data_IF_816950752993
#
_entry.id   IF_816950752993
#
_cell.length_a   1.000
_cell.length_b   1.000
_cell.length_c   1.000
_cell.angle_alpha   90.00
_cell.angle_beta   90.00
_cell.angle_gamma   90.00
#
_symmetry.space_group_name_H-M   'P 1'
#
loop_
_entity.id
_entity.type
_entity.pdbx_description
1 polymer ?
#
# COMPACT_ATOMS: atom_id res chain seq x y z
N UNK A 1 -27.55 29.31 -15.38
CA UNK A 1 -26.51 29.34 -14.78
C UNK A 1 -26.63 28.00 -13.60
N UNK A 2 -25.80 27.50 -13.70
CA UNK A 2 -25.56 25.83 -13.36
C UNK A 2 -23.79 25.98 -12.20
N UNK A 3 -24.02 26.94 -11.40
CA UNK A 3 -22.63 26.68 -10.78
C UNK A 3 -23.25 25.37 -9.63
N UNK A 4 -22.32 23.80 -9.60
CA UNK A 4 -23.12 23.25 -8.54
C UNK A 4 -22.57 22.03 -9.10
N UNK A 5 -21.44 21.52 -9.68
CA UNK A 5 -20.76 20.17 -9.74
C UNK A 5 -19.48 20.11 -9.93
N UNK A 6 -18.63 21.16 -9.37
CA UNK A 6 -17.06 20.82 -9.83
C UNK A 6 -16.18 20.40 -8.31
N UNK A 7 -16.89 19.78 -7.19
CA UNK A 7 -15.90 19.17 -6.12
C UNK A 7 -16.63 17.78 -6.37
N UNK A 8 -15.84 17.18 -7.35
CA UNK A 8 -15.50 15.46 -7.25
C UNK A 8 -15.11 14.83 -7.99
N UNK A 9 -14.01 16.04 -8.81
CA UNK A 9 -12.95 15.31 -9.71
C UNK A 9 -11.45 15.11 -9.19
N UNK A 10 -11.24 15.92 -8.69
CA UNK A 10 -9.57 16.94 -8.46
C UNK A 10 -8.84 15.78 -7.08
N UNK A 11 -9.55 14.54 -6.68
CA UNK A 11 -9.26 14.03 -5.33
C UNK A 11 -8.49 12.93 -5.75
N UNK A 12 -8.91 12.28 -6.74
CA UNK A 12 -8.78 10.93 -6.97
C UNK A 12 -7.39 10.71 -8.65
N UNK A 13 -6.70 11.91 -8.71
CA UNK A 13 -5.90 11.95 -9.58
C UNK A 13 -4.39 11.91 -9.11
N UNK A 14 -4.33 12.28 -7.87
CA UNK A 14 -3.06 12.22 -7.34
C UNK A 14 -3.25 11.14 -5.95
N UNK A 15 -3.09 10.31 -6.52
CA UNK A 15 -3.14 9.62 -5.38
C UNK A 15 -1.05 9.06 -6.32
N UNK A 16 -0.39 9.85 -5.26
CA UNK A 16 1.27 9.62 -5.42
C UNK A 16 1.24 7.97 -6.74
N UNK A 17 1.56 8.27 -8.20
CA UNK A 17 2.00 7.66 -8.39
C UNK A 17 2.90 6.62 -8.27
N UNK A 18 3.78 6.66 -6.91
CA UNK A 18 4.61 6.07 -6.49
C UNK A 18 4.08 5.34 -5.53
N UNK A 19 3.09 5.35 -4.90
CA UNK A 19 2.67 4.14 -3.69
C UNK A 19 1.45 3.39 -4.56
N UNK A 20 0.96 3.37 -5.98
CA UNK A 20 0.65 2.29 -6.47
C UNK A 20 1.61 1.32 -7.42
N UNK A 21 3.07 2.42 -7.73
CA UNK A 21 3.65 1.50 -8.36
C UNK A 21 5.04 0.89 -7.19
N UNK A 22 5.08 1.18 -5.72
CA UNK A 22 5.49 0.40 -5.06
C UNK A 22 4.00 -1.39 -4.50
N UNK A 23 2.88 -0.79 -4.55
CA UNK A 23 2.01 -1.67 -4.67
C UNK A 23 2.55 -3.13 -5.86
N UNK A 24 2.81 -2.11 -7.26
CA UNK A 24 2.71 -3.73 -8.23
C UNK A 24 4.43 -4.76 -7.87
N UNK A 25 5.10 -3.83 -7.47
CA UNK A 25 6.00 -4.20 -6.71
C UNK A 25 5.96 -5.52 -5.47
N UNK A 26 5.01 -5.05 -4.55
CA UNK A 26 4.63 -5.87 -3.69
C UNK A 26 3.96 -7.26 -4.42
N UNK A 27 3.07 -6.66 -4.81
CA UNK A 27 2.51 -7.84 -5.50
C UNK A 27 3.03 -8.79 -6.45
N UNK A 28 3.95 -8.39 -7.10
CA UNK A 28 4.80 -9.03 -8.40
C UNK A 28 6.08 -9.98 -7.02
N UNK A 29 6.11 -9.78 -5.84
CA UNK A 29 7.32 -10.45 -5.24
C UNK A 29 6.11 -11.19 -4.13
N UNK A 30 5.10 -11.15 -4.16
CA UNK A 30 4.38 -11.79 -3.38
C UNK A 30 4.25 -13.02 -4.21
N UNK A 31 3.83 -12.73 -5.79
CA UNK A 31 3.44 -13.57 -6.63
C UNK A 31 4.52 -14.63 -7.28
N UNK A 32 5.60 -14.05 -6.88
CA UNK A 32 7.27 -14.92 -7.55
C UNK A 32 7.57 -15.79 -6.01
N UNK A 33 6.94 -14.86 -5.17
CA UNK A 33 7.41 -15.90 -3.27
C UNK A 33 6.43 -16.51 -2.93
N UNK A 34 5.19 -16.57 -3.37
CA UNK A 34 3.93 -16.90 -2.52
C UNK A 34 3.90 -18.57 -2.13
N UNK A 35 4.37 -19.66 -2.84
CA UNK A 35 5.12 -21.02 -2.69
C UNK A 35 6.17 -21.79 -1.76
N UNK A 36 7.39 -20.02 -1.56
CA UNK A 36 8.53 -20.32 -1.14
C UNK A 36 8.51 -20.12 0.43
N UNK A 37 8.95 -21.04 1.10
CA UNK A 37 9.74 -20.80 2.72
C UNK A 37 10.70 -19.60 2.95
N UNK A 38 10.38 -19.06 4.07
CA UNK A 38 9.53 -18.70 4.83
C UNK A 38 7.78 -17.96 4.33
N UNK A 39 8.61 -17.41 2.75
CA UNK A 39 7.41 -16.42 2.40
C UNK A 39 5.79 -16.76 2.74
N UNK A 40 5.70 -18.03 2.46
CA UNK A 40 3.94 -18.83 2.21
C UNK A 40 4.06 -18.85 3.88
N UNK A 41 4.30 -18.73 5.11
CA UNK A 41 3.67 -18.61 6.36
C UNK A 41 3.39 -17.54 6.23
N UNK A 42 4.53 -16.19 6.59
CA UNK A 42 4.26 -15.17 5.77
C UNK A 42 2.89 -14.34 6.03
N UNK A 43 2.68 -15.08 4.44
CA UNK A 43 1.22 -14.68 3.67
C UNK A 43 0.15 -15.25 3.92
N UNK A 44 0.40 -16.63 4.64
CA UNK A 44 -0.83 -17.44 5.31
C UNK A 44 -1.85 -16.58 6.73
N UNK A 45 -0.68 -16.09 7.08
CA UNK A 45 -1.11 -15.14 8.78
C UNK A 45 -1.15 -13.83 7.88
N UNK A 46 -1.10 -13.49 7.07
CA UNK A 46 -1.70 -12.01 6.29
C UNK A 46 -2.84 -12.34 5.69
N UNK A 47 -3.27 -13.69 5.70
CA UNK A 47 -4.52 -14.09 4.76
C UNK A 47 -5.78 -14.07 5.59
N UNK A 48 -5.43 -15.01 6.67
CA UNK A 48 -6.21 -15.00 7.81
C UNK A 48 -6.58 -14.05 8.91
N UNK A 49 -5.65 -12.79 8.18
CA UNK A 49 -5.94 -11.68 8.96
C UNK A 49 -7.10 -10.73 8.17
N UNK A 50 -7.36 -11.25 6.82
CA UNK A 50 -8.29 -10.74 6.26
C UNK A 50 -9.57 -10.10 6.65
N UNK A 51 -9.93 -9.32 8.06
CA UNK A 51 -10.74 -8.15 8.42
C UNK A 51 -10.54 -6.79 7.69
N UNK A 52 -10.20 -6.54 6.48
CA UNK A 52 -10.51 -5.05 6.00
C UNK A 52 -9.51 -4.05 7.10
N UNK A 53 -8.26 -4.58 6.49
CA UNK A 53 -7.61 -3.28 7.22
C UNK A 53 -7.01 -2.40 6.57
N UNK A 54 -7.72 -0.92 7.32
CA UNK A 54 -7.57 -0.09 6.42
C UNK A 54 -6.41 0.75 7.08
N UNK A 55 -4.96 0.61 6.26
CA UNK A 55 -3.95 1.59 6.76
C UNK A 55 -3.81 2.83 5.92
N UNK A 56 -3.98 3.71 6.92
CA UNK A 56 -3.33 5.15 6.49
C UNK A 56 -1.51 5.31 6.01
N UNK A 57 -1.58 5.26 5.15
CA UNK A 57 0.13 5.59 4.41
C UNK A 57 0.57 7.06 4.76
N UNK A 58 1.61 7.02 5.13
CA UNK A 58 2.19 8.83 5.18
C UNK A 58 3.01 8.86 4.79
N UNK A 59 3.44 9.85 3.24
CA UNK A 59 4.76 9.72 2.64
C UNK A 59 5.12 10.58 3.76
N UNK A 60 6.78 10.56 3.74
CA UNK A 60 7.46 11.42 4.65
C UNK A 60 8.08 11.99 3.51
N UNK A 61 8.29 13.45 3.41
CA UNK A 61 9.18 14.43 2.68
C UNK A 61 7.76 14.43 1.46
N UNK A 62 7.17 14.09 1.34
CA UNK A 62 5.51 14.69 0.49
C UNK A 62 5.41 15.57 1.29
N UNK A 63 4.99 17.19 0.30
CA UNK A 63 4.46 18.26 0.87
C UNK A 63 3.13 18.53 0.08
N UNK A 64 1.86 18.24 0.11
CA UNK A 64 1.17 17.76 1.34
C UNK A 64 1.27 16.40 1.65
N UNK A 65 1.51 16.16 2.88
CA UNK A 65 1.32 14.27 3.24
C UNK A 65 -0.02 13.90 2.49
N UNK A 66 0.44 12.58 1.80
CA UNK A 66 -0.43 11.96 1.03
C UNK A 66 -1.37 10.80 1.77
N UNK A 67 -2.51 10.14 1.93
CA UNK A 67 -2.92 9.65 2.62
C UNK A 67 -4.00 8.89 1.73
N UNK A 68 -3.12 7.41 1.85
CA UNK A 68 -4.49 6.63 1.49
C UNK A 68 -4.48 5.69 2.02
N UNK A 69 -5.38 4.50 2.13
CA UNK A 69 -6.09 3.14 2.82
C UNK A 69 -5.73 2.01 1.73
N UNK A 70 -5.48 0.78 2.12
CA UNK A 70 -4.77 -0.26 1.71
C UNK A 70 -5.60 -0.96 1.45
N UNK A 71 -6.25 -1.80 0.36
CA UNK A 71 -7.47 -3.08 0.26
C UNK A 71 -7.02 -3.96 -0.31
N UNK A 72 -7.72 -4.95 -0.46
CA UNK A 72 -6.92 -5.92 -1.17
C UNK A 72 -8.59 -6.22 -2.28
N UNK A 73 -8.32 -6.73 -3.49
CA UNK A 73 -9.15 -6.86 -4.63
C UNK A 73 -9.47 -8.50 -4.18
N UNK A 74 -10.62 -8.82 -5.24
CA UNK A 74 -11.33 -9.93 -5.51
C UNK A 74 -10.67 -11.13 -5.69
N UNK A 75 -9.19 -10.51 -6.37
CA UNK A 75 -8.29 -11.32 -6.91
C UNK A 75 -7.05 -11.77 -5.72
N UNK A 76 -7.48 -10.93 -4.62
CA UNK A 76 -6.01 -11.06 -3.54
C UNK A 76 -4.85 -9.65 -3.77
N UNK A 77 -4.95 -9.31 -4.80
CA UNK A 77 -4.22 -8.51 -4.92
C UNK A 77 -4.15 -6.71 -4.04
N UNK A 78 -2.91 -6.41 -3.64
CA UNK A 78 -2.92 -5.39 -3.24
C UNK A 78 -3.47 -4.38 -4.01
N UNK A 79 -4.48 -3.19 -3.63
CA UNK A 79 -4.83 -2.01 -3.98
C UNK A 79 -4.63 -0.89 -3.35
N UNK A 80 -5.15 0.06 -3.39
CA UNK A 80 -5.01 1.57 -2.93
C UNK A 80 -6.29 2.31 -2.84
N UNK A 81 -7.47 2.90 -2.06
CA UNK A 81 -8.33 3.85 -2.25
C UNK A 81 -7.86 5.01 -1.48
N UNK A 82 -8.55 6.16 -1.60
CA UNK A 82 -8.29 7.32 -1.03
C UNK A 82 -8.54 7.80 0.55
N UNK A 83 -8.42 7.92 1.07
CA UNK A 83 -8.81 7.86 2.61
C UNK A 83 -9.80 9.42 3.25
N UNK A 84 -10.60 9.13 2.21
CA UNK A 84 -11.67 10.35 2.35
C UNK A 84 -12.46 10.03 3.50
N UNK A 85 -12.86 10.14 4.76
CA UNK A 85 -13.97 10.03 5.71
C UNK A 85 -13.26 8.92 6.74
N UNK A 86 -12.53 8.43 6.45
CA UNK A 86 -11.80 7.22 7.18
C UNK A 86 -11.28 7.38 8.38
N UNK A 87 -11.59 7.42 9.86
CA UNK A 87 -11.10 7.62 11.21
C UNK A 87 -10.51 6.26 11.99
N UNK A 88 -9.90 6.13 12.74
CA UNK A 88 -8.95 5.91 13.38
C UNK A 88 -8.20 4.72 12.81
N UNK A 89 -7.63 4.70 11.68
CA UNK A 89 -6.42 3.91 11.16
C UNK A 89 -5.50 3.90 11.35
N UNK A 90 -4.90 2.84 11.28
CA UNK A 90 -3.46 2.56 11.38
C UNK A 90 -2.68 3.55 10.64
N UNK A 91 -1.74 4.05 11.20
CA UNK A 91 -1.00 5.11 10.11
C UNK A 91 0.41 4.62 10.17
N UNK A 92 0.48 4.03 8.79
CA UNK A 92 2.37 3.56 8.55
C UNK A 92 2.58 4.86 7.84
N UNK A 93 3.84 5.16 8.41
CA UNK A 93 5.23 6.48 8.09
C UNK A 93 6.22 5.32 7.31
N UNK A 94 6.35 5.83 5.67
CA UNK A 94 7.05 5.76 5.13
C UNK A 94 7.66 6.78 4.15
N UNK A 95 9.33 6.56 3.78
CA UNK A 95 9.98 8.18 3.23
C UNK A 95 9.11 7.85 1.46
N UNK A 96 9.76 8.88 1.64
CA UNK A 96 9.42 8.77 -0.45
C UNK A 96 10.81 8.32 -1.03
N UNK A 97 11.68 8.50 -0.12
CA UNK A 97 12.95 8.07 -0.86
C UNK A 97 13.19 6.14 -1.22
N UNK A 98 12.52 5.60 0.06
CA UNK A 98 12.39 3.99 0.49
C UNK A 98 11.66 3.77 -0.86
N UNK A 99 10.00 4.39 -1.17
CA UNK A 99 9.16 4.14 -2.03
C UNK A 99 10.17 3.82 -3.52
N UNK A 100 11.33 5.02 -3.64
CA UNK A 100 11.52 5.18 -4.86
C UNK A 100 12.70 4.29 -4.95
N UNK A 101 13.41 3.62 -4.09
CA UNK A 101 14.44 3.00 -4.15
C UNK A 101 14.11 1.84 -4.40
N UNK A 102 12.68 1.47 -3.99
CA UNK A 102 11.84 0.07 -4.30
C UNK A 102 11.53 0.24 -5.74
N UNK A 103 10.94 1.08 -6.25
CA UNK A 103 10.77 0.98 -7.87
C UNK A 103 11.68 1.00 -8.71
N UNK A 104 12.85 1.75 -8.27
CA UNK A 104 13.60 1.70 -9.15
C UNK A 104 14.71 0.62 -9.31
N UNK A 105 14.13 -0.16 -8.42
CA UNK A 105 15.28 -1.50 -8.09
C UNK A 105 14.17 -2.48 -8.13
N UNK A 106 13.28 -3.10 -8.44
CA UNK A 106 12.26 -3.61 -8.60
C UNK A 106 12.33 -5.25 -8.22
N UNK A 107 13.69 -5.95 -9.19
CA UNK A 107 13.98 -7.45 -9.23
C UNK A 107 14.78 -7.58 -7.71
N UNK A 108 15.35 -6.59 -7.39
CA UNK A 108 16.43 -6.88 -5.87
C UNK A 108 15.20 -7.24 -4.95
N UNK A 109 13.46 -6.47 -4.52
CA UNK A 109 13.25 -6.77 -3.69
C UNK A 109 12.04 -7.60 -4.17
N UNK A 110 11.62 -8.00 -5.32
CA UNK A 110 11.12 -9.01 -5.63
C UNK A 110 11.42 -10.60 -5.17
N UNK A 111 12.63 -10.96 -6.08
CA UNK A 111 13.87 -12.12 -5.61
C UNK A 111 14.36 -11.72 -4.15
N UNK A 112 14.00 -10.57 -3.36
CA UNK A 112 14.32 -10.99 -1.59
C UNK A 112 12.95 -9.73 -0.79
N UNK A 113 11.68 -10.60 -0.78
CA UNK A 113 10.68 -10.11 -0.44
C UNK A 113 10.78 -9.65 1.09
N UNK A 114 11.68 -10.11 1.78
CA UNK A 114 12.14 -9.66 2.98
C UNK A 114 12.41 -8.11 3.04
N UNK A 115 13.59 -8.11 2.22
CA UNK A 115 13.98 -6.24 2.10
C UNK A 115 12.78 -5.25 1.69
N UNK A 116 10.81 -5.99 1.36
CA UNK A 116 10.38 -5.05 1.56
C UNK A 116 9.82 -5.11 3.43
N UNK A 117 9.49 -3.54 3.51
CA UNK A 117 8.75 -3.53 4.71
C UNK A 117 7.48 -3.80 4.64
N UNK A 118 7.13 -4.76 5.49
CA UNK A 118 5.38 -5.65 5.46
C UNK A 118 4.69 -5.13 6.89
N UNK A 119 5.55 -4.42 7.41
CA UNK A 119 5.05 -3.77 8.84
C UNK A 119 3.63 -3.35 8.64
N UNK A 120 3.07 -2.31 7.59
CA UNK A 120 1.67 -2.18 7.12
C UNK A 120 0.79 -3.59 7.26
N UNK A 121 1.22 -4.55 6.67
CA UNK A 121 0.03 -5.94 7.12
C UNK A 121 0.36 -6.63 8.12
N UNK A 122 1.33 -6.52 8.87
CA UNK A 122 0.86 -7.66 9.98
C UNK A 122 0.94 -7.01 11.35
N UNK A 123 1.14 -5.70 11.48
CA UNK A 123 1.63 -5.03 12.50
C UNK A 123 0.70 -4.39 13.35
N UNK A 124 -0.23 -5.11 14.07
CA UNK A 124 -1.09 -4.78 14.90
C UNK A 124 -0.96 -3.57 16.38
N UNK A 125 -0.40 -2.42 15.80
CA UNK A 125 -0.41 -1.38 16.72
C UNK A 125 -1.78 -1.21 17.35
N UNK A 126 -2.23 -2.29 18.31
CA UNK A 126 -3.61 -2.11 19.38
C UNK A 126 -3.42 -0.43 19.85
#
# INVERSE_FOLDING_TARGET
>A
MDQGNLIHSATLQSLPNLFVQYLDVCNRAIDANKHRFPFKQIMESVRDVQTHKNVEVIILDDHPPVSCVICFDDNQKITTQPAVGVRGLQKWRVSKAYLENVINNPDEYIQNPAKIDWEWLYNNNQ
#
